data_IF_489517930013
#
_entry.id   IF_489517930013
#
_cell.length_a   1.000
_cell.length_b   1.000
_cell.length_c   1.000
_cell.angle_alpha   90.00
_cell.angle_beta   90.00
_cell.angle_gamma   90.00
#
_symmetry.space_group_name_H-M   'P 1'
#
loop_
_entity.id
_entity.type
_entity.pdbx_description
1 polymer ?
#
# COMPACT_ATOMS: atom_id res chain seq x y z
N UNK A 1 12.84 4.74 -13.29
CA UNK A 1 12.55 3.75 -14.33
C UNK A 1 12.53 4.07 -15.50
N UNK A 2 11.88 2.91 -16.15
CA UNK A 2 11.11 3.08 -18.00
C UNK A 2 9.63 4.05 -17.50
N UNK A 3 9.40 4.56 -18.73
CA UNK A 3 8.09 5.17 -18.61
C UNK A 3 6.93 3.54 -18.54
N UNK A 4 7.41 2.76 -19.38
CA UNK A 4 6.73 1.91 -19.21
C UNK A 4 6.27 0.87 -17.78
N UNK A 5 7.14 0.52 -17.36
CA UNK A 5 6.99 0.21 -15.91
C UNK A 5 6.55 0.80 -14.73
N UNK A 6 6.40 2.08 -15.11
CA UNK A 6 5.56 3.56 -14.46
C UNK A 6 4.34 3.31 -14.38
N UNK A 7 4.06 3.03 -15.91
CA UNK A 7 2.60 2.99 -16.19
C UNK A 7 2.30 1.16 -15.63
N UNK A 8 2.87 -0.07 -15.81
CA UNK A 8 2.48 -1.01 -14.80
C UNK A 8 2.59 -0.81 -13.47
N UNK A 9 3.09 0.12 -12.79
CA UNK A 9 3.23 -0.06 -11.59
C UNK A 9 2.05 0.96 -10.78
N UNK A 10 2.17 2.12 -11.49
CA UNK A 10 0.61 2.94 -11.55
C UNK A 10 -0.67 2.06 -11.40
N UNK A 11 -1.07 1.28 -12.22
CA UNK A 11 -1.62 0.72 -12.38
C UNK A 11 -2.36 -0.40 -11.28
N UNK A 12 -1.09 -1.06 -11.12
CA UNK A 12 -1.24 -1.85 -10.24
C UNK A 12 -1.40 -1.24 -8.29
N UNK A 13 -0.71 0.14 -8.23
CA UNK A 13 -1.31 0.86 -7.12
C UNK A 13 -2.63 1.00 -7.25
N UNK A 14 -3.48 1.51 -7.68
CA UNK A 14 -4.76 1.75 -8.28
C UNK A 14 -5.59 0.14 -7.79
N UNK A 15 -5.41 -0.84 -8.48
CA UNK A 15 -6.14 -2.28 -8.16
C UNK A 15 -5.82 -2.14 -6.91
N UNK A 16 -4.95 -2.41 -6.14
CA UNK A 16 -4.62 -2.72 -4.66
C UNK A 16 -5.25 -1.42 -3.78
N UNK A 17 -5.23 -0.22 -4.31
CA UNK A 17 -6.44 0.76 -3.54
C UNK A 17 -7.70 0.20 -3.72
N UNK A 18 -8.30 -0.09 -4.49
CA UNK A 18 -9.73 -0.99 -5.14
C UNK A 18 -9.93 -2.15 -3.73
N UNK A 19 -9.34 -2.82 -3.57
CA UNK A 19 -8.93 -4.24 -3.31
C UNK A 19 -8.75 -4.09 -1.14
N UNK A 20 -8.20 -2.99 -0.84
CA UNK A 20 -7.87 -2.58 0.40
C UNK A 20 -6.19 -3.37 0.62
N UNK A 21 -5.39 -3.41 -0.64
CA UNK A 21 -4.43 -4.03 -0.02
C UNK A 21 -3.16 -2.96 -0.22
N UNK A 22 -2.00 -3.27 0.94
CA UNK A 22 -1.05 -2.33 0.76
C UNK A 22 -0.73 -2.14 -0.53
N UNK A 23 -0.41 -0.53 -0.62
CA UNK A 23 -0.01 0.35 -1.72
C UNK A 23 1.35 0.40 -2.38
N UNK A 24 1.92 -0.18 -1.64
CA UNK A 24 3.44 -0.26 -1.92
C UNK A 24 3.37 -1.60 -2.67
N UNK A 25 3.08 -3.09 -1.64
CA UNK A 25 3.91 -4.59 -2.22
C UNK A 25 2.46 -5.47 -2.36
N UNK A 26 1.34 -4.65 -2.39
CA UNK A 26 -0.25 -5.64 -2.77
C UNK A 26 -0.38 -6.56 -1.90
N UNK A 27 0.14 -6.87 -0.68
CA UNK A 27 -0.03 -7.97 0.27
C UNK A 27 -1.53 -7.23 1.29
N UNK A 28 -1.91 -8.25 1.61
CA UNK A 28 -3.10 -7.73 2.71
C UNK A 28 -2.39 -6.92 3.43
N UNK A 29 -3.21 -6.18 4.30
CA UNK A 29 -3.00 -5.19 5.30
C UNK A 29 -3.64 -6.25 6.66
N UNK A 30 -2.81 -5.55 7.93
CA UNK A 30 -3.00 -6.94 9.22
C UNK A 30 -4.58 -6.27 9.28
N UNK A 31 -5.16 -5.11 8.89
CA UNK A 31 -6.51 -4.68 9.63
C UNK A 31 -7.71 -5.49 8.85
N UNK A 32 -7.20 -5.97 7.99
CA UNK A 32 -8.24 -7.05 6.75
C UNK A 32 -8.52 -8.54 7.46
N UNK A 33 -7.14 -8.73 8.38
CA UNK A 33 -7.41 -10.12 9.24
C UNK A 33 -8.75 -9.95 10.34
N UNK A 34 -9.37 -10.34 10.41
CA UNK A 34 -10.14 -10.73 11.31
C UNK A 34 -9.95 -10.20 12.88
N UNK A 35 -10.43 -9.31 13.05
CA UNK A 35 -10.26 -8.92 14.62
C UNK A 35 -10.24 -10.21 15.83
N UNK A 36 -10.61 -11.15 15.25
CA UNK A 36 -10.42 -11.97 16.56
C UNK A 36 -9.45 -12.58 16.19
N UNK A 37 -8.15 -12.63 16.00
CA UNK A 37 -7.02 -13.18 15.19
C UNK A 37 -5.55 -13.22 16.01
N UNK A 38 -5.21 -11.10 16.53
CA UNK A 38 -4.01 -10.58 16.47
C UNK A 38 -3.90 -9.87 17.72
N UNK A 39 -2.99 -10.01 18.67
CA UNK A 39 -2.60 -9.44 19.60
C UNK A 39 -2.63 -7.64 19.56
N UNK A 40 -2.75 -7.08 20.83
CA UNK A 40 -3.03 -5.60 20.92
C UNK A 40 -1.42 -4.76 20.29
N UNK A 41 -0.44 -5.43 19.90
CA UNK A 41 0.44 -4.73 19.83
C UNK A 41 1.09 -4.28 18.07
N UNK A 42 0.12 -4.88 17.22
CA UNK A 42 0.22 -4.18 15.77
C UNK A 42 -0.86 -2.80 15.13
N UNK A 43 -0.88 -1.85 14.84
CA UNK A 43 -2.04 -1.19 14.09
C UNK A 43 -2.17 -2.15 13.16
N UNK A 44 -3.64 -1.58 12.95
CA UNK A 44 -4.34 -2.06 11.37
C UNK A 44 -3.80 -1.79 10.52
N UNK A 45 -3.09 -0.72 10.02
CA UNK A 45 -2.29 -0.19 9.18
C UNK A 45 -1.03 -0.53 8.67
N UNK A 46 -1.03 -1.65 9.68
CA UNK A 46 0.43 -2.30 9.14
C UNK A 46 0.60 -3.11 8.33
N UNK A 47 1.70 -3.10 7.29
CA UNK A 47 1.62 -4.30 5.80
C UNK A 47 3.20 -4.92 6.91
N UNK A 48 3.01 -5.86 7.48
CA UNK A 48 3.71 -6.69 7.83
C UNK A 48 4.81 -7.37 6.55
N UNK A 49 4.22 -7.45 5.67
CA UNK A 49 5.33 -7.91 4.12
C UNK A 49 6.41 -6.82 4.01
N UNK A 50 6.12 -5.56 3.57
CA UNK A 50 7.02 -4.29 3.15
C UNK A 50 7.30 -3.46 4.44
N UNK A 51 6.72 -3.89 5.29
CA UNK A 51 7.20 -2.53 6.80
C UNK A 51 6.60 -1.80 6.23
N UNK A 52 5.25 -1.05 5.76
CA UNK A 52 4.95 0.29 5.42
C UNK A 52 3.65 0.54 6.52
N UNK A 53 3.44 1.35 7.28
CA UNK A 53 2.26 1.28 7.53
C UNK A 53 1.75 2.74 6.95
N UNK A 54 0.32 2.25 6.83
CA UNK A 54 -0.45 2.83 5.60
C UNK A 54 -2.09 2.31 6.28
N UNK A 55 -2.40 3.94 6.65
CA UNK A 55 -3.68 3.66 7.54
C UNK A 55 -4.90 3.32 6.42
N UNK A 56 -5.67 2.59 6.01
CA UNK A 56 -6.71 2.55 5.15
C UNK A 56 -7.57 3.16 6.25
N UNK A 57 -8.35 3.51 7.32
CA UNK A 57 -9.40 4.45 7.65
C UNK A 57 -8.96 6.11 7.67
N UNK A 58 -8.01 6.42 7.38
CA UNK A 58 -7.54 7.91 7.17
C UNK A 58 -6.78 7.78 6.47
N UNK A 59 -6.88 9.21 5.41
CA UNK A 59 -6.51 9.38 4.17
C UNK A 59 -5.93 8.09 3.67
N UNK A 60 -6.86 7.07 2.95
CA UNK A 60 -6.11 6.32 1.76
C UNK A 60 -6.26 6.35 0.20
N UNK A 61 -6.92 7.23 0.14
CA UNK A 61 -6.85 7.76 -1.11
C UNK A 61 -5.95 9.04 -1.37
N UNK A 62 -5.20 9.63 -0.24
CA UNK A 62 -4.29 10.69 -0.49
C UNK A 62 -2.99 9.85 -0.47
N UNK A 63 -2.83 8.53 0.36
CA UNK A 63 -1.49 7.17 0.36
C UNK A 63 -1.25 6.70 -0.83
N UNK A 64 -2.88 6.36 -1.85
CA UNK A 64 -2.33 6.26 -3.23
C UNK A 64 -1.65 7.25 -4.17
N UNK A 65 -2.10 8.46 -3.95
CA UNK A 65 -1.62 9.99 -4.50
C UNK A 65 0.16 9.69 -4.67
N UNK A 66 0.28 9.51 -3.68
CA UNK A 66 1.87 9.62 -2.66
C UNK A 66 2.33 8.30 -3.59
N UNK A 67 2.11 7.23 -2.83
CA UNK A 67 2.94 5.99 -3.69
C UNK A 67 2.46 6.02 -5.17
N UNK A 68 1.58 6.46 -6.10
CA UNK A 68 1.99 7.04 -7.41
C UNK A 68 2.66 8.37 -7.65
N UNK A 69 2.94 9.22 -6.92
CA UNK A 69 4.07 10.05 -7.18
C UNK A 69 5.68 10.20 -6.66
N UNK A 70 5.62 9.10 -5.80
CA UNK A 70 6.89 8.14 -5.64
C UNK A 70 7.24 7.11 -7.05
N UNK A 71 6.45 6.64 -7.47
CA UNK A 71 6.72 5.84 -8.96
C UNK A 71 7.12 6.79 -10.11
N UNK A 72 6.43 8.10 -10.09
CA UNK A 72 6.06 9.05 -11.05
C UNK A 72 7.82 9.61 -11.32
N UNK A 73 8.29 10.19 -9.69
CA UNK A 73 9.38 10.77 -9.33
C UNK A 73 10.72 9.82 -9.09
N UNK A 74 10.46 8.69 -9.62
CA UNK A 74 11.50 7.28 -9.56
C UNK A 74 12.19 7.14 -8.13
N UNK A 75 11.32 8.26 -6.95
CA UNK A 75 11.72 7.74 -5.60
C UNK A 75 11.66 6.22 -5.12
N UNK A 76 12.34 6.25 -4.06
CA UNK A 76 12.67 4.63 -2.95
C UNK A 76 10.83 4.18 -3.29
N UNK A 77 10.23 3.60 -4.31
CA UNK A 77 9.16 2.25 -4.60
C UNK A 77 9.70 1.48 -4.81
N UNK A 78 9.56 0.60 -3.40
CA UNK A 78 10.24 -0.84 -3.53
C UNK A 78 8.67 -1.43 -3.21
N UNK A 79 8.49 -2.79 -4.14
CA UNK A 79 7.07 -3.46 -3.83
C UNK A 79 7.64 -4.57 -3.62
#
# INVERSE_FOLDING_TARGET
>A
MNSKKKLELIDKVLEWHMEGACLYCGATLNGDLLADDFDDFQSDDYCLNCGKNIDPYDEWDASAVEAIRKIVNDERFVP
#
